data_IF_320635520317
#
_entry.id   IF_320635520317
#
_cell.length_a   1.000
_cell.length_b   1.000
_cell.length_c   1.000
_cell.angle_alpha   90.00
_cell.angle_beta   90.00
_cell.angle_gamma   90.00
#
_symmetry.space_group_name_H-M   'P 1'
#
loop_
_entity.id
_entity.type
_entity.pdbx_description
1 polymer ?
#
# COMPACT_ATOMS: atom_id res chain seq x y z
N UNK A 1 -18.84 7.96 7.03
CA UNK A 1 -17.59 7.07 6.12
C UNK A 1 -16.77 7.87 5.34
N UNK A 2 -15.17 7.21 5.65
CA UNK A 2 -14.29 7.74 4.81
C UNK A 2 -13.60 7.30 3.97
N UNK A 3 -14.72 7.33 2.26
CA UNK A 3 -14.64 6.44 1.28
C UNK A 3 -12.89 6.97 0.69
N UNK A 4 -12.91 8.59 0.37
CA UNK A 4 -11.51 9.00 0.21
C UNK A 4 -10.46 8.39 0.83
N UNK A 5 -10.14 7.90 2.09
CA UNK A 5 -9.11 7.19 2.38
C UNK A 5 -8.81 5.95 1.67
N UNK A 6 -9.82 5.08 1.96
CA UNK A 6 -9.95 4.03 1.14
C UNK A 6 -9.61 3.99 -0.41
N UNK A 7 -9.94 4.80 -1.22
CA UNK A 7 -9.61 5.10 -2.47
C UNK A 7 -8.35 5.37 -2.42
N UNK A 8 -7.79 6.45 -1.63
CA UNK A 8 -6.14 7.48 -1.75
C UNK A 8 -5.32 5.99 -1.79
N UNK A 9 -5.95 4.90 -0.55
CA UNK A 9 -5.52 3.94 -0.03
C UNK A 9 -5.15 2.65 -1.41
N UNK A 10 -6.16 2.40 -2.36
CA UNK A 10 -6.60 1.30 -3.42
C UNK A 10 -5.48 2.46 -4.74
N UNK A 11 -5.92 3.41 -4.71
CA UNK A 11 -4.68 4.12 -5.99
C UNK A 11 -3.52 4.33 -5.52
N UNK A 12 -3.18 4.61 -4.43
CA UNK A 12 -1.20 3.92 -3.91
C UNK A 12 -0.75 2.78 -4.25
N UNK A 13 -1.87 2.12 -3.71
CA UNK A 13 -1.10 0.50 -4.08
C UNK A 13 -1.39 0.15 -5.75
N UNK A 14 -2.46 0.60 -6.49
CA UNK A 14 -2.46 0.76 -7.97
C UNK A 14 -0.98 1.09 -8.52
N UNK A 15 -0.44 2.19 -8.03
CA UNK A 15 0.25 3.05 -8.73
C UNK A 15 1.81 2.52 -8.10
N UNK A 16 1.83 1.45 -6.94
CA UNK A 16 3.25 0.90 -6.31
C UNK A 16 2.94 -0.30 -7.63
N UNK A 17 2.21 -1.04 -7.92
CA UNK A 17 1.98 -2.22 -8.78
C UNK A 17 2.29 -1.62 -9.93
N UNK A 18 1.91 -0.27 -10.85
CA UNK A 18 2.31 0.20 -11.96
C UNK A 18 3.67 0.32 -12.31
N UNK A 19 4.74 0.50 -10.92
CA UNK A 19 6.05 1.03 -10.50
C UNK A 19 6.69 -0.13 -10.94
N UNK A 20 6.11 -1.38 -10.07
CA UNK A 20 6.85 -2.83 -10.41
C UNK A 20 7.13 -3.51 -11.20
N UNK A 21 5.75 -3.35 -11.96
CA UNK A 21 5.72 -4.37 -13.50
C UNK A 21 4.91 -3.93 -14.27
N UNK A 22 5.01 -1.94 -14.44
CA UNK A 22 4.75 -1.27 -15.72
C UNK A 22 3.09 -1.11 -15.87
N UNK A 23 2.54 -0.46 -16.56
CA UNK A 23 0.98 -0.31 -16.71
C UNK A 23 0.77 -1.60 -17.36
N UNK A 24 -0.63 -1.96 -16.75
CA UNK A 24 -1.62 -2.96 -17.42
C UNK A 24 -2.68 -2.49 -16.81
N UNK A 25 -3.90 -2.59 -18.20
CA UNK A 25 -4.94 -2.69 -18.17
C UNK A 25 -6.10 -3.70 -18.31
N UNK A 26 -6.08 -4.12 -16.80
CA UNK A 26 -6.00 -5.34 -16.56
C UNK A 26 -7.22 -5.29 -14.78
N UNK A 27 -7.95 -5.83 -14.26
CA UNK A 27 -8.83 -6.67 -13.53
C UNK A 27 -7.61 -6.49 -12.12
N UNK A 28 -7.71 -5.77 -11.01
CA UNK A 28 -6.93 -5.93 -9.71
C UNK A 28 -7.27 -6.06 -8.49
N UNK A 29 -6.63 -6.94 -7.93
CA UNK A 29 -7.24 -7.52 -6.25
C UNK A 29 -6.38 -7.14 -5.29
N UNK A 30 -6.63 -6.53 -4.32
CA UNK A 30 -6.35 -6.43 -2.85
C UNK A 30 -6.73 -7.03 -1.99
N UNK A 31 -6.27 -7.18 -1.21
CA UNK A 31 -6.95 -8.20 0.30
C UNK A 31 -6.76 -7.58 1.50
N UNK A 32 -7.70 -6.98 2.29
CA UNK A 32 -7.70 -6.52 3.30
C UNK A 32 -8.15 -7.08 4.61
N UNK A 33 -8.01 -7.31 5.87
CA UNK A 33 -8.59 -7.68 7.28
C UNK A 33 -9.73 -6.52 7.07
N UNK A 34 -10.99 -7.47 7.83
CA UNK A 34 -12.09 -6.40 8.14
C UNK A 34 -11.64 -5.05 9.05
N UNK A 35 -10.50 -5.11 9.76
CA UNK A 35 -10.04 -4.24 10.51
C UNK A 35 -9.50 -2.85 9.99
N UNK A 36 -8.62 -3.10 8.93
CA UNK A 36 -7.93 -2.19 8.17
C UNK A 36 -9.01 -1.74 7.14
N UNK A 37 -10.28 -2.16 6.63
CA UNK A 37 -11.03 -1.69 6.10
C UNK A 37 -11.76 -0.57 7.04
N UNK A 38 -12.22 -0.82 8.68
CA UNK A 38 -13.00 0.16 9.58
C UNK A 38 -11.82 1.31 9.62
N UNK A 39 -10.81 1.21 9.73
CA UNK A 39 -9.74 2.12 10.19
C UNK A 39 -10.02 3.04 8.51
N UNK A 40 -9.68 2.18 7.20
CA UNK A 40 -9.80 3.08 6.33
C UNK A 40 -11.27 4.09 5.94
N UNK A 41 -11.80 3.60 6.84
CA UNK A 41 -13.28 4.43 6.70
C UNK A 41 -13.71 5.04 7.64
N UNK A 42 -13.09 4.46 8.78
CA UNK A 42 -13.32 5.46 10.05
C UNK A 42 -14.69 5.16 11.02
N UNK A 43 -14.85 3.14 10.68
CA UNK A 43 -15.82 2.81 11.25
C UNK A 43 -15.90 1.55 11.98
N UNK A 44 -16.70 0.78 12.89
CA UNK A 44 -16.74 -0.07 13.23
C UNK A 44 -17.95 -1.11 12.91
N UNK A 45 -17.80 -1.73 11.71
CA UNK A 45 -18.78 -2.22 10.37
C UNK A 45 -18.32 -3.81 11.02
N UNK A 46 -19.64 -4.87 11.21
CA UNK A 46 -19.01 -6.05 11.22
C UNK A 46 -18.76 -6.44 9.28
N UNK A 47 -18.88 -7.84 9.29
CA UNK A 47 -18.47 -8.93 7.73
C UNK A 47 -19.85 -8.07 6.95
N UNK A 48 -21.23 -7.99 7.41
CA UNK A 48 -22.10 -8.37 6.53
C UNK A 48 -22.70 -6.61 6.53
N UNK A 49 -22.02 -5.43 7.76
CA UNK A 49 -22.38 -4.23 7.29
C UNK A 49 -21.15 -3.59 6.56
N UNK A 50 -20.08 -4.37 6.30
CA UNK A 50 -18.79 -3.91 5.60
C UNK A 50 -18.81 -4.36 4.53
N UNK A 51 -20.02 -5.20 4.21
CA UNK A 51 -20.28 -5.92 2.27
C UNK A 51 -21.26 -4.85 1.83
N UNK A 52 -22.09 -4.21 2.57
CA UNK A 52 -22.64 -2.71 2.04
C UNK A 52 -22.07 -1.70 1.87
N UNK A 53 -21.45 -1.28 2.91
CA UNK A 53 -20.38 -0.45 2.51
C UNK A 53 -19.49 -0.50 1.34
N UNK A 54 -19.21 -1.60 1.29
CA UNK A 54 -18.30 -1.81 -0.47
C UNK A 54 -19.06 -1.37 -1.47
N UNK A 55 -20.58 -1.60 -1.30
CA UNK A 55 -21.29 -1.47 -2.42
C UNK A 55 -21.93 -0.01 -2.64
N UNK A 56 -21.82 1.23 -1.27
CA UNK A 56 -21.79 2.32 -1.31
C UNK A 56 -20.52 2.72 -2.46
N UNK A 57 -19.45 2.48 -1.87
CA UNK A 57 -18.02 2.80 -2.07
C UNK A 57 -17.72 2.14 -3.19
N UNK A 58 -18.40 1.18 -4.05
CA UNK A 58 -18.69 1.20 -5.78
C UNK A 58 -19.28 2.27 -6.48
N UNK A 59 -20.65 2.61 -5.46
CA UNK A 59 -21.90 3.76 -6.08
C UNK A 59 -20.85 5.01 -6.20
N UNK A 60 -20.03 5.33 -5.47
CA UNK A 60 -19.39 6.94 -4.98
C UNK A 60 -17.86 6.57 -6.09
N UNK A 61 -16.95 5.78 -6.30
CA UNK A 61 -16.05 5.98 -6.68
C UNK A 61 -16.52 5.45 -8.24
N UNK A 62 -17.54 5.27 -8.88
CA UNK A 62 -17.89 4.37 -9.83
C UNK A 62 -17.40 5.29 -11.18
N UNK A 63 -17.23 6.78 -11.19
CA UNK A 63 -16.53 7.33 -12.53
C UNK A 63 -15.58 7.28 -12.40
N UNK A 64 -14.25 7.33 -11.22
CA UNK A 64 -12.82 6.83 -11.51
C UNK A 64 -12.62 5.63 -11.55
N UNK A 65 -12.91 4.54 -10.51
CA UNK A 65 -12.28 3.24 -10.31
C UNK A 65 -13.41 2.18 -11.13
N UNK A 66 -14.44 2.55 -11.46
CA UNK A 66 -15.85 1.86 -12.35
C UNK A 66 -16.50 1.14 -11.27
N UNK A 67 -16.93 -0.17 -11.46
CA UNK A 67 -17.85 -0.94 -10.69
C UNK A 67 -16.63 -1.68 -9.66
N UNK A 68 -16.53 -1.28 -8.50
CA UNK A 68 -16.12 -1.95 -7.36
C UNK A 68 -16.98 -3.16 -7.03
N UNK A 69 -16.25 -4.10 -7.08
CA UNK A 69 -16.27 -5.57 -5.76
C UNK A 69 -15.90 -5.91 -4.97
N UNK A 70 -16.32 -6.57 -4.03
CA UNK A 70 -15.99 -7.01 -2.74
C UNK A 70 -16.56 -8.44 -2.14
N UNK A 71 -15.37 -9.42 -1.82
CA UNK A 71 -16.19 -10.47 -0.87
C UNK A 71 -15.29 -10.27 0.07
N UNK A 72 -15.75 -11.30 1.23
CA UNK A 72 -15.25 -11.85 2.33
C UNK A 72 -15.30 -12.97 2.56
N UNK A 73 -14.20 -13.67 3.31
CA UNK A 73 -13.99 -14.91 4.09
C UNK A 73 -13.34 -14.68 5.06
N UNK A 74 -13.80 -15.28 6.28
CA UNK A 74 -13.07 -15.80 7.67
C UNK A 74 -12.22 -14.10 7.86
N UNK A 75 -12.99 -12.89 8.12
CA UNK A 75 -12.77 -11.32 7.94
C UNK A 75 -11.73 -11.60 7.36
N UNK A 76 -11.58 -11.80 6.35
CA UNK A 76 -10.81 -11.13 5.05
C UNK A 76 -11.55 -10.71 3.33
N UNK A 77 -11.27 -9.53 3.27
CA UNK A 77 -11.89 -8.59 1.90
C UNK A 77 -11.07 -8.68 0.89
N UNK A 78 -11.78 -9.16 -0.42
CA UNK A 78 -10.64 -9.18 -1.32
C UNK A 78 -11.72 -7.96 -2.41
N UNK A 79 -11.65 -7.04 -2.21
CA UNK A 79 -11.95 -5.47 -3.25
C UNK A 79 -10.99 -6.45 -4.66
N UNK A 80 -12.44 -6.05 -6.07
CA UNK A 80 -11.84 -6.46 -7.33
C UNK A 80 -12.00 -4.94 -8.02
N UNK A 81 -11.35 -4.89 -8.44
CA UNK A 81 -11.60 -3.76 -9.37
C UNK A 81 -11.04 -3.74 -11.03
N UNK A 82 -11.55 -3.15 -11.65
CA UNK A 82 -12.18 -3.22 -13.46
C UNK A 82 -11.10 -2.90 -13.70
N UNK A 83 -10.88 -3.03 -15.16
CA UNK A 83 -9.48 -2.11 -15.64
C UNK A 83 -9.64 -0.70 -15.75
N UNK A 84 -10.70 0.30 -15.56
CA UNK A 84 -11.09 1.68 -15.27
C UNK A 84 -10.21 1.85 -14.68
N UNK A 85 -9.83 0.91 -12.90
CA UNK A 85 -9.25 1.98 -11.95
C UNK A 85 -7.79 1.79 -12.18
N UNK A 86 -7.24 0.99 -13.18
CA UNK A 86 -5.49 0.97 -13.84
C UNK A 86 -5.32 2.00 -14.35
N UNK A 87 -6.57 2.46 -15.62
CA UNK A 87 -6.28 3.21 -16.02
C UNK A 87 -6.59 4.67 -16.10
N UNK A 88 -7.08 4.74 -14.68
CA UNK A 88 -7.65 5.89 -13.81
C UNK A 88 -6.47 6.50 -13.38
N UNK A 89 -5.59 5.62 -12.62
CA UNK A 89 -4.49 5.65 -12.26
C UNK A 89 -3.36 6.51 -13.15
N UNK A 90 -3.04 5.69 -14.43
CA UNK A 90 -2.29 5.78 -15.26
C UNK A 90 -2.42 7.38 -15.91
N UNK A 91 -3.61 7.29 -16.22
CA UNK A 91 -3.38 8.98 -16.83
C UNK A 91 -3.55 10.05 -15.58
N UNK A 92 -3.99 10.00 -14.72
CA UNK A 92 -4.35 11.03 -13.51
C UNK A 92 -3.53 11.20 -12.26
N UNK A 93 -2.05 10.04 -12.18
CA UNK A 93 -1.52 10.66 -11.12
C UNK A 93 -0.01 9.98 -11.68
N UNK A 94 1.09 10.95 -10.94
CA UNK A 94 2.19 10.71 -11.30
C UNK A 94 2.45 9.94 -9.87
N UNK A 95 3.36 8.68 -10.28
CA UNK A 95 4.50 8.07 -9.01
C UNK A 95 5.09 9.30 -8.35
N UNK A 96 5.35 9.55 -7.25
CA UNK A 96 6.68 9.90 -6.34
C UNK A 96 7.78 9.47 -6.84
N UNK A 97 8.75 10.29 -6.64
CA UNK A 97 10.23 9.92 -7.00
C UNK A 97 10.41 9.02 -6.33
N UNK A 98 10.74 9.25 -5.29
CA UNK A 98 11.03 8.71 -4.23
C UNK A 98 10.31 7.00 -4.52
N UNK A 99 9.70 6.97 -4.54
CA UNK A 99 8.51 5.56 -4.57
C UNK A 99 9.32 4.99 -6.02
N UNK A 100 9.55 5.54 -6.79
CA UNK A 100 10.60 5.07 -8.29
C UNK A 100 11.83 4.70 -7.71
N UNK A 101 12.39 5.51 -7.29
CA UNK A 101 13.75 5.24 -6.76
C UNK A 101 13.78 4.41 -6.24
N UNK A 102 13.19 3.87 -5.15
CA UNK A 102 12.58 2.97 -3.71
C UNK A 102 12.73 1.90 -4.73
N UNK A 103 11.86 1.76 -5.38
CA UNK A 103 11.23 0.43 -6.29
C UNK A 103 12.76 -0.12 -6.99
N UNK A 104 13.00 1.08 -7.96
CA UNK A 104 14.66 0.58 -8.94
C UNK A 104 15.24 0.02 -7.89
N UNK A 105 15.75 0.67 -6.84
CA UNK A 105 16.76 0.25 -5.87
C UNK A 105 16.65 -1.20 -5.13
N UNK A 106 15.74 -1.08 -4.72
CA UNK A 106 15.23 -2.78 -4.35
C UNK A 106 15.24 -3.70 -5.45
N UNK A 107 14.60 -3.71 -6.69
CA UNK A 107 14.46 -4.83 -7.96
C UNK A 107 15.79 -4.59 -8.43
N UNK A 108 17.12 -4.37 -7.69
CA UNK A 108 18.29 -4.67 -8.01
C UNK A 108 18.93 -5.88 -7.68
N UNK A 109 19.47 -7.07 -8.39
CA UNK A 109 20.10 -7.99 -7.71
C UNK A 109 21.58 -7.30 -7.13
N UNK A 110 21.33 -7.69 -5.87
CA UNK A 110 23.06 -7.35 -4.51
C UNK A 110 22.63 -6.12 -4.33
N UNK A 111 21.51 -5.64 -4.42
CA UNK A 111 21.25 -3.93 -3.39
C UNK A 111 21.65 -4.29 -2.51
N UNK A 112 22.46 -3.44 -1.54
CA UNK A 112 22.77 -3.08 -0.25
C UNK A 112 21.73 -2.53 0.22
N UNK A 113 21.82 -2.60 1.79
CA UNK A 113 20.63 -1.65 2.80
C UNK A 113 21.41 -0.50 2.88
N UNK A 114 22.86 0.05 2.55
CA UNK A 114 22.82 1.54 2.61
C UNK A 114 22.87 1.88 1.62
N UNK A 115 22.72 1.58 0.16
CA UNK A 115 22.37 1.68 -1.13
C UNK A 115 20.56 1.96 -1.04
N UNK A 116 19.57 1.45 -0.39
CA UNK A 116 18.45 1.30 0.29
C UNK A 116 18.19 3.08 1.35
N UNK A 117 19.08 2.78 2.03
CA UNK A 117 19.18 4.18 3.08
C UNK A 117 19.62 5.36 2.42
N UNK A 118 20.34 5.75 1.78
CA UNK A 118 20.68 6.56 0.47
C UNK A 118 19.75 7.74 -0.26
N UNK A 119 18.60 5.98 -0.36
CA UNK A 119 17.32 6.53 -1.12
C UNK A 119 16.58 7.45 -0.02
N UNK A 120 16.08 6.91 1.28
CA UNK A 120 15.48 7.83 1.97
C UNK A 120 16.18 8.99 2.66
N UNK A 121 17.31 8.83 2.68
CA UNK A 121 18.12 9.94 3.08
C UNK A 121 18.11 11.37 2.03
N UNK A 122 18.06 10.80 0.96
CA UNK A 122 17.83 12.08 -0.19
C UNK A 122 16.56 12.34 -0.58
N UNK A 123 15.22 12.42 0.18
CA UNK A 123 13.85 12.46 0.42
C UNK A 123 14.31 13.32 1.56
N UNK A 124 14.45 13.03 3.10
CA UNK A 124 14.63 13.40 4.03
C UNK A 124 15.70 13.85 5.10
N UNK A 125 15.57 14.52 6.47
CA UNK A 125 16.75 14.36 6.96
C UNK A 125 16.08 13.55 8.06
N UNK A 126 14.66 13.43 8.36
CA UNK A 126 13.65 12.65 9.56
C UNK A 126 13.31 11.23 8.83
N UNK A 127 14.32 10.43 9.00
CA UNK A 127 14.52 9.00 8.43
C UNK A 127 15.01 8.23 9.82
N UNK A 128 13.52 7.51 10.61
CA UNK A 128 13.76 6.71 10.99
C UNK A 128 14.31 5.17 10.51
N UNK A 129 15.46 4.20 11.42
CA UNK A 129 16.14 2.96 10.70
C UNK A 129 15.93 2.73 12.13
N UNK A 130 15.22 1.11 12.27
CA UNK A 130 15.80 0.16 13.49
C UNK A 130 15.60 -1.13 12.87
N UNK A 131 16.58 -1.64 13.05
CA UNK A 131 16.36 -3.25 13.13
C UNK A 131 15.51 -3.69 14.12
N UNK A 132 15.26 -4.82 13.55
CA UNK A 132 13.66 -5.45 14.13
C UNK A 132 14.38 -7.15 14.23
N UNK A 133 13.80 -7.74 15.43
CA UNK A 133 14.07 -9.51 15.80
C UNK A 133 12.60 -9.28 16.13
N UNK A 134 12.67 -10.61 15.54
CA UNK A 134 11.14 -11.92 15.93
C UNK A 134 9.94 -11.66 14.91
N UNK A 135 10.44 -9.88 13.99
CA UNK A 135 8.98 -9.17 13.44
C UNK A 135 8.41 -9.81 12.04
N UNK A 136 9.50 -11.07 11.61
CA UNK A 136 9.84 -11.97 10.23
C UNK A 136 9.91 -10.97 8.67
N UNK A 137 11.14 -9.66 9.16
CA UNK A 137 11.93 -8.52 8.75
C UNK A 137 12.56 -8.42 9.71
N UNK A 138 13.85 -7.92 8.85
CA UNK A 138 15.17 -7.18 9.25
C UNK A 138 15.27 -5.88 9.69
N UNK A 139 14.10 -4.94 9.10
CA UNK A 139 14.27 -3.20 9.43
C UNK A 139 12.89 -3.10 9.10
N UNK A 140 12.71 -1.95 9.83
CA UNK A 140 11.42 -0.83 9.84
C UNK A 140 12.08 0.49 9.54
N UNK A 141 11.73 0.79 8.10
CA UNK A 141 12.32 2.00 7.96
C UNK A 141 10.61 3.40 7.15
N UNK A 142 11.27 4.11 7.91
CA UNK A 142 9.74 5.51 7.78
C UNK A 142 10.51 6.54 7.43
N UNK A 143 9.53 7.69 7.51
CA UNK A 143 9.77 9.13 7.24
C UNK A 143 9.29 9.79 8.63
N UNK A 144 9.47 10.54 9.70
CA UNK A 144 8.98 10.72 10.94
C UNK A 144 8.25 12.07 11.08
N UNK A 145 8.69 12.53 9.74
CA UNK A 145 7.90 13.87 9.52
C UNK A 145 6.97 13.25 8.48
N UNK A 146 6.43 12.27 7.80
CA UNK A 146 5.41 11.39 7.10
C UNK A 146 6.02 12.18 5.57
N UNK A 147 6.89 12.72 5.28
CA UNK A 147 7.67 13.15 4.27
C UNK A 147 8.66 12.32 3.32
N UNK A 148 8.31 11.79 2.08
CA UNK A 148 7.46 12.28 1.62
C UNK A 148 6.02 11.73 1.23
N UNK A 149 6.12 10.51 2.68
CA UNK A 149 4.92 9.89 2.60
C UNK A 149 4.93 9.12 4.50
N UNK A 150 3.78 8.56 4.43
CA UNK A 150 3.80 8.29 5.95
C UNK A 150 3.41 6.47 6.04
N UNK A 151 4.06 5.59 5.31
CA UNK A 151 3.98 4.40 5.29
C UNK A 151 5.16 4.10 6.09
N UNK A 152 5.04 2.50 6.93
CA UNK A 152 6.19 1.51 7.23
C UNK A 152 6.97 0.67 6.27
N UNK A 153 7.91 1.01 6.12
CA UNK A 153 8.68 -0.04 4.95
C UNK A 153 9.48 -1.04 5.92
N UNK A 154 8.78 -1.99 5.75
CA UNK A 154 9.63 -3.28 7.01
C UNK A 154 10.45 -4.19 5.55
N UNK A 155 11.70 -3.90 5.72
CA UNK A 155 12.74 -4.18 4.50
C UNK A 155 13.22 -6.01 5.23
N UNK A 156 13.70 -7.04 4.28
CA UNK A 156 14.29 -8.30 4.63
C UNK A 156 15.22 -8.77 3.36
N UNK A 157 16.24 -8.88 4.15
CA UNK A 157 17.49 -9.38 3.27
C UNK A 157 17.36 -10.71 3.26
N UNK A 158 16.84 -11.21 1.65
CA UNK A 158 17.05 -12.54 1.63
C UNK A 158 18.10 -13.31 0.67
N UNK A 159 19.25 -13.14 1.05
CA UNK A 159 20.89 -13.48 0.17
C UNK A 159 20.85 -12.42 -0.46
N UNK A 160 21.26 -12.59 -1.75
CA UNK A 160 21.33 -11.46 -2.52
C UNK A 160 20.09 -10.09 -3.04
N UNK A 161 19.05 -10.37 -2.59
CA UNK A 161 17.65 -9.82 -2.88
C UNK A 161 17.03 -9.11 -1.48
N UNK A 162 16.52 -8.11 -1.93
CA UNK A 162 16.08 -6.96 -0.81
C UNK A 162 14.46 -7.56 -1.39
N UNK A 163 13.55 -7.80 -0.20
CA UNK A 163 12.15 -7.77 -0.08
C UNK A 163 11.61 -6.83 0.91
N UNK A 164 10.29 -6.14 0.30
CA UNK A 164 9.60 -5.24 1.30
C UNK A 164 8.29 -5.62 1.46
N UNK A 165 8.12 -4.76 2.57
CA UNK A 165 6.54 -4.86 2.80
C UNK A 165 6.04 -3.45 3.06
N UNK A 166 4.87 -2.47 2.36
CA UNK A 166 4.55 -0.79 3.06
C UNK A 166 3.57 -1.56 3.64
N UNK A 167 3.33 -1.16 4.73
CA UNK A 167 2.31 -0.34 5.39
C UNK A 167 1.66 0.34 6.27
N UNK A 168 0.35 1.04 5.98
CA UNK A 168 -0.13 2.07 7.02
C UNK A 168 0.42 1.65 8.46
N UNK A 169 0.61 3.08 9.34
CA UNK A 169 1.23 3.20 10.44
C UNK A 169 0.02 2.19 11.08
N UNK A 170 -0.95 2.03 11.01
CA UNK A 170 -2.49 1.77 11.66
C UNK A 170 -2.49 0.67 11.85
N UNK A 171 -1.90 -0.58 10.18
CA UNK A 171 -1.97 -1.64 10.05
C UNK A 171 -0.31 -2.41 10.78
N UNK A 172 0.79 -1.54 10.73
CA UNK A 172 1.67 -1.53 11.31
C UNK A 172 1.33 -2.11 12.52
N UNK A 173 0.83 -1.08 13.45
CA UNK A 173 0.96 -1.46 14.88
C UNK A 173 -0.15 -2.92 14.89
N UNK A 174 -1.39 -2.75 14.33
CA UNK A 174 -2.26 -4.12 14.72
C UNK A 174 -1.36 -5.31 14.23
N UNK A 175 -0.59 -5.36 13.46
CA UNK A 175 -0.01 -6.86 13.26
C UNK A 175 1.24 -7.16 14.03
N UNK A 176 1.40 -6.18 15.19
CA UNK A 176 2.35 -6.38 16.46
C UNK A 176 3.62 -6.50 16.08
N UNK A 177 3.84 -6.07 15.18
CA UNK A 177 5.32 -6.75 14.86
C UNK A 177 6.32 -5.52 15.72
#
# INVERSE_FOLDING_TARGET
MNFKKLENNLLDMIQEQQVKIGYMSGVTRFYYPLQSLNRLLGTELTEEEMQHAMEEFSDHTCDRLGKVTASSKNGRFCITLPPQASDYVHENRKPSEFLVRFIGTVARHGCTLDEVMDVFHAYSEHVHVEKTTGTGFDYLVYFEDGIPDDYRYCLSLEGEHMIYHKFTPEDYEDFGF
#
